data_IF_970622787928
#
_entry.id   IF_970622787928
#
_cell.length_a   1.000
_cell.length_b   1.000
_cell.length_c   1.000
_cell.angle_alpha   90.00
_cell.angle_beta   90.00
_cell.angle_gamma   90.00
#
_symmetry.space_group_name_H-M   'P 1'
#
loop_
_entity.id
_entity.type
_entity.pdbx_description
1 polymer ?
#
# COMPACT_ATOMS: atom_id res chain seq x y z
N UNK A 1 4.43 28.38 23.46
CA UNK A 1 5.64 28.09 22.61
C UNK A 1 5.17 27.06 22.08
N UNK A 2 5.10 26.94 20.94
CA UNK A 2 4.31 26.08 19.69
C UNK A 2 4.93 24.30 19.78
N UNK A 3 3.86 23.49 19.99
CA UNK A 3 4.07 22.11 19.66
C UNK A 3 4.30 21.39 18.46
N UNK A 4 5.48 20.98 18.33
CA UNK A 4 6.49 20.96 16.98
C UNK A 4 5.44 19.74 16.45
N UNK A 5 4.33 19.06 17.16
CA UNK A 5 3.83 17.67 16.56
C UNK A 5 2.26 17.72 15.97
N UNK A 6 2.18 19.30 15.57
CA UNK A 6 0.63 19.79 14.91
C UNK A 6 0.93 19.71 13.59
N UNK A 7 0.07 18.55 12.89
CA UNK A 7 -0.03 18.14 11.10
C UNK A 7 -0.90 19.15 10.41
N UNK A 8 -0.04 20.38 9.83
CA UNK A 8 -0.89 21.12 8.80
C UNK A 8 -0.91 20.31 7.12
N UNK A 9 -2.79 20.31 7.34
CA UNK A 9 -3.10 19.85 6.35
C UNK A 9 -2.04 21.10 5.23
N UNK A 10 -1.75 21.10 3.75
CA UNK A 10 -1.71 21.78 2.72
C UNK A 10 -3.38 22.67 2.30
N UNK A 11 -3.36 23.78 2.33
CA UNK A 11 -4.21 24.49 1.97
C UNK A 11 -4.94 24.07 0.55
N UNK A 12 -5.73 23.07 0.83
CA UNK A 12 -6.82 23.49 -0.30
C UNK A 12 -7.81 25.19 -0.52
N UNK A 13 -7.62 25.27 -1.72
CA UNK A 13 -8.00 26.62 -2.08
C UNK A 13 -9.70 27.00 -1.30
N UNK A 14 -9.40 28.37 -0.88
CA UNK A 14 -10.58 28.58 -0.04
C UNK A 14 -11.57 29.08 -1.17
N UNK A 15 -12.72 28.12 -1.08
CA UNK A 15 -13.29 27.97 -1.82
C UNK A 15 -14.79 27.41 -1.18
N UNK A 16 -15.83 27.99 -0.78
CA UNK A 16 -17.14 27.48 -0.04
C UNK A 16 -17.15 26.98 1.44
N UNK A 17 -16.54 27.64 2.77
CA UNK A 17 -17.21 27.61 3.50
C UNK A 17 -18.63 26.34 4.09
N UNK A 18 -18.82 25.53 3.79
CA UNK A 18 -19.73 24.35 4.43
C UNK A 18 -18.61 24.20 4.98
N UNK A 19 -19.22 23.78 6.68
CA UNK A 19 -18.34 23.34 7.91
C UNK A 19 -18.26 21.73 7.58
N UNK A 20 -16.93 21.38 7.04
CA UNK A 20 -16.66 20.01 6.72
C UNK A 20 -16.56 19.76 8.38
N UNK A 21 -17.79 18.54 8.53
CA UNK A 21 -17.91 18.34 9.94
C UNK A 21 -16.20 17.60 10.10
N UNK A 22 -15.96 17.68 10.75
CA UNK A 22 -14.04 17.41 10.76
C UNK A 22 -13.94 15.66 10.95
N UNK A 23 -14.09 15.03 9.76
CA UNK A 23 -14.12 13.61 10.02
C UNK A 23 -12.82 13.18 10.42
N UNK A 24 -12.70 12.85 11.58
CA UNK A 24 -11.77 12.62 12.92
C UNK A 24 -11.73 10.92 12.32
N UNK A 25 -10.82 10.86 11.62
CA UNK A 25 -10.40 9.28 11.22
C UNK A 25 -8.91 9.22 12.14
N UNK A 26 -9.26 7.94 13.64
CA UNK A 26 -8.36 8.17 14.48
C UNK A 26 -8.06 6.67 14.32
N UNK A 27 -8.88 6.13 14.05
CA UNK A 27 -7.95 4.32 14.13
C UNK A 27 -8.73 3.54 12.50
N UNK A 28 -8.01 2.97 12.37
CA UNK A 28 -8.09 1.60 11.35
C UNK A 28 -8.11 0.54 12.18
N UNK A 29 -8.79 -0.83 11.80
CA UNK A 29 -8.61 -1.96 12.08
C UNK A 29 -9.00 -3.08 11.02
N UNK A 30 -8.36 -4.08 11.08
CA UNK A 30 -8.52 -5.24 10.44
C UNK A 30 -8.03 -6.21 11.20
N UNK A 31 -9.22 -7.30 11.75
CA UNK A 31 -8.86 -8.25 12.48
C UNK A 31 -8.17 -8.03 13.97
N UNK A 32 -6.83 -8.28 13.99
CA UNK A 32 -6.05 -7.96 14.73
C UNK A 32 -5.08 -7.10 14.77
N UNK A 33 -4.95 -6.48 13.42
CA UNK A 33 -3.98 -5.51 12.95
C UNK A 33 -4.88 -4.51 13.16
N UNK A 34 -4.31 -3.28 13.94
CA UNK A 34 -4.77 -1.93 14.57
C UNK A 34 -3.89 -1.05 14.06
N UNK A 35 -4.15 0.49 13.32
CA UNK A 35 -3.55 1.47 13.37
C UNK A 35 -4.42 2.54 13.42
N UNK A 36 -3.61 3.52 13.97
CA UNK A 36 -3.96 4.36 15.02
C UNK A 36 -3.08 5.60 14.53
N UNK A 37 -4.04 6.45 14.31
CA UNK A 37 -4.17 7.46 13.21
C UNK A 37 -4.05 8.93 14.22
N UNK A 38 -3.02 10.01 14.49
CA UNK A 38 -3.31 11.30 15.81
C UNK A 38 -2.38 12.36 14.57
N UNK A 39 -2.70 13.37 14.99
CA UNK A 39 -2.58 14.73 14.58
C UNK A 39 -1.45 15.10 15.57
N UNK A 40 -0.95 14.63 16.64
CA UNK A 40 -0.06 14.99 17.91
C UNK A 40 0.18 13.85 18.86
N UNK A 41 1.79 14.24 19.67
CA UNK A 41 2.15 13.23 20.25
C UNK A 41 1.25 13.26 21.48
N UNK A 42 0.74 14.12 21.94
CA UNK A 42 0.04 14.04 22.93
C UNK A 42 -1.72 13.08 22.54
N UNK A 43 -2.35 13.34 21.41
CA UNK A 43 -3.55 12.78 20.76
C UNK A 43 -3.07 11.02 20.60
N UNK A 44 -1.82 10.64 20.35
CA UNK A 44 -1.44 8.96 20.60
C UNK A 44 -1.36 8.66 21.79
N UNK A 45 -0.83 9.51 22.75
CA UNK A 45 -0.26 9.12 24.35
C UNK A 45 -1.91 8.90 24.58
N UNK A 46 -2.91 9.69 24.41
CA UNK A 46 -3.74 9.18 24.94
C UNK A 46 -4.79 8.20 23.67
N UNK A 47 -4.89 7.69 22.99
CA UNK A 47 -5.02 6.34 22.30
C UNK A 47 -4.88 5.67 22.51
N UNK A 48 -3.48 5.56 22.59
CA UNK A 48 -2.57 4.44 23.14
C UNK A 48 -3.08 4.02 24.76
N UNK A 49 -3.58 5.27 25.48
CA UNK A 49 -3.91 4.38 26.94
C UNK A 49 -5.38 3.80 26.93
N UNK A 50 -6.40 4.50 26.17
CA UNK A 50 -7.88 3.94 25.60
C UNK A 50 -7.13 2.84 25.20
N UNK A 51 -6.21 2.20 24.28
CA UNK A 51 -5.81 0.97 24.04
C UNK A 51 -5.63 -0.22 24.81
N UNK A 52 -4.45 0.44 25.92
CA UNK A 52 -4.38 -0.67 26.59
C UNK A 52 -5.74 -0.65 27.82
N UNK A 53 -6.03 0.04 27.76
CA UNK A 53 -7.46 -0.39 28.95
C UNK A 53 -8.53 -1.26 27.83
N UNK A 54 -8.58 -0.47 26.81
CA UNK A 54 -9.53 -1.72 26.07
C UNK A 54 -8.85 -3.23 25.80
N UNK A 55 -7.79 -3.62 25.88
CA UNK A 55 -7.25 -4.78 25.67
C UNK A 55 -7.43 -5.63 27.07
N UNK A 56 -7.12 -4.96 28.07
CA UNK A 56 -7.09 -5.58 29.72
C UNK A 56 -8.52 -5.76 29.83
N UNK A 57 -9.35 -5.15 29.70
CA UNK A 57 -10.73 -5.19 29.62
C UNK A 57 -11.35 -6.79 28.95
N UNK A 58 -10.83 -7.29 27.88
CA UNK A 58 -11.22 -7.94 26.64
C UNK A 58 -10.17 -8.85 27.44
N UNK A 59 -9.40 -9.61 28.44
CA UNK A 59 -8.32 -9.88 28.65
C UNK A 59 -7.57 -10.31 27.54
N UNK A 60 -7.17 -9.40 26.72
CA UNK A 60 -5.82 -9.31 25.58
C UNK A 60 -5.08 -8.48 26.17
N UNK A 61 -3.51 -8.73 25.11
CA UNK A 61 -2.53 -8.38 25.29
C UNK A 61 -1.74 -7.91 23.75
N UNK A 62 -1.53 -6.57 24.03
CA UNK A 62 -0.81 -5.91 22.74
C UNK A 62 0.58 -7.01 22.72
N UNK A 63 1.25 -6.78 21.40
CA UNK A 63 2.53 -7.28 20.97
C UNK A 63 3.21 -5.49 21.33
N UNK A 64 3.86 -4.70 21.72
CA UNK A 64 4.44 -3.93 21.80
C UNK A 64 5.72 -3.38 20.35
N UNK A 65 6.29 -4.65 20.80
CA UNK A 65 7.27 -5.03 19.80
C UNK A 65 7.16 -5.01 18.35
N UNK A 66 5.57 -5.17 18.13
CA UNK A 66 5.36 -5.37 16.32
C UNK A 66 5.07 -3.67 16.16
N UNK A 67 4.83 -2.81 17.21
CA UNK A 67 4.18 -1.43 16.70
C UNK A 67 5.36 -0.89 15.95
N UNK A 68 4.91 -0.04 14.97
CA UNK A 68 5.47 0.60 13.67
C UNK A 68 5.47 2.04 14.07
N UNK A 69 6.03 3.60 13.95
CA UNK A 69 5.85 4.59 14.33
C UNK A 69 6.31 5.18 12.86
N UNK A 70 5.15 5.78 12.38
CA UNK A 70 5.23 6.29 10.90
C UNK A 70 4.95 7.75 11.43
N UNK A 71 6.09 8.74 10.98
CA UNK A 71 5.62 10.63 11.39
C UNK A 71 6.47 11.50 10.63
N UNK A 72 5.47 12.44 10.09
CA UNK A 72 5.89 13.34 8.91
C UNK A 72 6.80 14.55 9.53
N UNK A 73 6.99 14.38 11.02
CA UNK A 73 7.65 15.79 11.98
C UNK A 73 8.72 15.05 12.33
N UNK A 74 9.36 13.87 12.40
CA UNK A 74 10.67 13.70 12.53
C UNK A 74 11.64 14.05 11.87
N UNK A 75 12.71 14.22 12.43
CA UNK A 75 13.73 15.13 11.64
C UNK A 75 14.06 14.13 10.80
N UNK A 76 14.42 14.66 9.36
CA UNK A 76 14.70 13.86 7.89
C UNK A 76 16.15 13.60 8.00
N UNK A 77 16.74 13.32 9.08
CA UNK A 77 18.01 12.95 8.90
C UNK A 77 18.21 11.70 8.26
N UNK A 78 18.80 11.85 7.15
CA UNK A 78 19.00 10.42 6.19
C UNK A 78 19.94 9.91 6.40
N UNK A 79 20.60 9.63 7.55
CA UNK A 79 21.81 9.04 8.02
C UNK A 79 22.11 8.71 9.65
N UNK A 80 21.04 8.87 10.52
CA UNK A 80 20.88 9.03 11.64
C UNK A 80 20.34 7.78 12.65
N UNK A 81 20.72 7.11 13.05
CA UNK A 81 20.08 5.71 13.91
C UNK A 81 18.56 6.22 15.05
N UNK A 82 17.73 6.18 14.07
CA UNK A 82 16.19 6.63 14.66
C UNK A 82 16.06 6.25 16.19
N UNK A 83 16.38 7.57 17.20
CA UNK A 83 15.99 7.26 18.88
C UNK A 83 14.33 7.03 18.42
N UNK A 84 14.51 5.76 19.23
CA UNK A 84 13.13 5.00 20.13
C UNK A 84 12.23 6.50 20.77
N UNK A 85 11.17 6.89 20.32
CA UNK A 85 10.24 7.23 20.81
C UNK A 85 9.19 7.35 21.57
N UNK A 86 9.29 7.43 23.28
CA UNK A 86 8.44 7.17 23.93
C UNK A 86 7.40 8.18 24.46
N UNK A 87 6.25 7.34 24.58
CA UNK A 87 4.98 7.56 24.56
C UNK A 87 4.20 7.58 26.40
N UNK A 88 4.30 8.08 26.71
CA UNK A 88 3.73 8.51 28.20
C UNK A 88 1.97 8.07 28.29
N UNK A 89 1.77 6.84 28.58
CA UNK A 89 -0.10 6.49 29.13
C UNK A 89 -0.42 7.10 30.37
N UNK A 90 -1.43 7.17 30.44
CA UNK A 90 -1.95 7.59 31.65
C UNK A 90 -2.61 6.26 32.34
N UNK A 91 -1.66 5.75 33.70
CA UNK A 91 -2.06 4.93 34.57
C UNK A 91 -3.73 4.62 34.95
N UNK A 92 -4.27 3.52 34.84
CA UNK A 92 -5.84 3.70 35.52
C UNK A 92 -5.92 2.35 35.96
N UNK A 93 -7.15 1.63 36.66
CA UNK A 93 -6.80 0.02 37.02
C UNK A 93 -6.95 -0.73 36.34
N UNK A 94 -7.28 -0.40 35.05
CA UNK A 94 -7.38 -1.12 33.95
C UNK A 94 -5.78 -1.03 33.05
N UNK A 95 -4.92 0.56 33.15
CA UNK A 95 -4.11 -0.05 32.66
C UNK A 95 -2.60 0.36 33.37
N UNK A 96 -1.86 -0.73 33.50
CA UNK A 96 -0.57 -0.58 34.20
C UNK A 96 0.89 -0.71 33.41
N UNK A 97 0.27 -0.33 32.06
CA UNK A 97 1.40 0.41 31.17
C UNK A 97 1.99 1.57 31.30
N UNK A 98 3.32 2.06 32.00
CA UNK A 98 3.48 3.19 31.94
C UNK A 98 3.88 4.19 30.85
N UNK A 99 4.53 3.54 29.82
CA UNK A 99 5.20 4.20 28.52
C UNK A 99 5.54 2.85 27.88
N UNK A 100 5.30 3.37 26.63
CA UNK A 100 5.82 2.65 25.29
C UNK A 100 6.70 3.56 24.22
N UNK A 101 7.98 2.41 24.01
CA UNK A 101 8.93 3.06 23.55
C UNK A 101 8.65 2.27 21.74
N UNK A 102 8.32 2.99 21.07
CA UNK A 102 8.31 2.57 19.50
C UNK A 102 9.73 3.39 18.83
N UNK A 103 10.63 2.60 18.21
CA UNK A 103 11.32 3.33 17.00
C UNK A 103 10.22 3.72 15.46
N UNK A 104 10.93 4.87 15.38
CA UNK A 104 10.12 5.39 13.92
C UNK A 104 10.90 4.76 12.72
N UNK A 105 9.77 4.63 11.80
CA UNK A 105 10.71 4.22 10.38
C UNK A 105 11.06 5.41 9.80
N UNK A 106 12.09 5.18 9.38
CA UNK A 106 12.58 5.93 8.19
C UNK A 106 12.07 6.38 7.15
N UNK A 107 11.61 7.96 6.82
CA UNK A 107 11.25 7.94 5.70
C UNK A 107 11.23 7.88 4.27
N UNK A 108 12.74 7.27 3.91
CA UNK A 108 12.71 6.66 3.13
C UNK A 108 12.50 4.83 3.11
N UNK A 109 12.39 4.47 3.80
CA UNK A 109 11.68 3.02 3.86
C UNK A 109 10.19 3.15 3.49
N UNK A 110 10.01 1.70 3.56
CA UNK A 110 9.10 1.14 3.34
C UNK A 110 7.93 0.56 4.05
N UNK A 111 6.80 0.73 4.46
CA UNK A 111 6.12 0.02 5.46
C UNK A 111 5.18 -1.33 4.90
N UNK A 112 4.61 -1.84 5.34
CA UNK A 112 3.52 -2.63 4.83
C UNK A 112 2.29 -2.45 5.61
N UNK A 113 1.18 -2.34 4.97
CA UNK A 113 -0.02 -2.24 5.35
C UNK A 113 -1.68 -3.47 4.89
N UNK A 114 -1.54 -4.38 5.55
CA UNK A 114 -2.99 -4.69 4.56
C UNK A 114 -2.05 -6.06 3.67
N UNK A 115 -0.70 -6.14 3.97
CA UNK A 115 -0.44 -6.86 2.04
C UNK A 115 0.04 -5.78 1.13
N UNK A 116 -0.33 -4.22 1.34
CA UNK A 116 0.65 -3.28 0.38
C UNK A 116 1.71 -2.31 0.50
N UNK A 117 2.69 -2.32 -0.01
CA UNK A 117 3.57 -1.70 0.36
C UNK A 117 3.52 -0.10 0.26
N UNK A 118 3.58 0.64 1.26
CA UNK A 118 3.56 2.28 0.94
C UNK A 118 4.95 3.03 1.52
N UNK A 119 5.42 3.61 1.06
CA UNK A 119 6.57 4.55 1.04
C UNK A 119 6.16 6.02 1.50
N UNK A 120 6.58 6.85 2.48
CA UNK A 120 6.43 8.34 2.81
C UNK A 120 6.87 9.19 1.93
N UNK A 121 7.74 8.73 1.11
CA UNK A 121 8.50 10.04 -0.40
C UNK A 121 7.99 9.60 -1.22
N UNK A 122 6.77 8.74 -1.67
CA UNK A 122 6.25 8.11 -2.73
C UNK A 122 7.46 7.16 -3.44
N UNK A 123 8.33 7.07 -2.95
CA UNK A 123 9.37 6.18 -3.82
C UNK A 123 8.95 4.49 -4.01
N UNK A 124 8.55 4.73 -5.54
CA UNK A 124 8.16 2.79 -6.23
C UNK A 124 9.23 2.30 -6.05
N UNK A 125 10.72 2.39 -6.31
CA UNK A 125 11.55 1.33 -6.16
C UNK A 125 11.54 -0.05 -5.23
N UNK A 126 11.02 0.29 -4.20
CA UNK A 126 10.84 -0.87 -3.58
C UNK A 126 9.50 -1.88 -4.07
N UNK A 127 8.49 -1.39 -4.22
CA UNK A 127 7.46 -2.15 -5.22
C UNK A 127 7.87 -2.60 -6.68
N UNK A 128 8.92 -1.97 -7.57
CA UNK A 128 9.10 -2.32 -9.02
C UNK A 128 10.27 -3.02 -8.04
N UNK A 129 10.76 -3.56 -7.58
CA UNK A 129 11.77 -4.46 -7.31
C UNK A 129 10.72 -6.02 -6.75
N UNK A 130 9.69 -5.56 -6.01
CA UNK A 130 9.16 -6.59 -5.81
C UNK A 130 8.44 -7.39 -6.58
N UNK A 131 7.84 -6.35 -7.67
CA UNK A 131 7.08 -7.22 -8.62
C UNK A 131 7.81 -7.49 -10.06
N UNK A 132 8.68 -7.42 -10.41
CA UNK A 132 10.23 -7.68 -10.88
C UNK A 132 10.30 -9.17 -10.28
N UNK A 133 10.85 -9.59 -8.98
CA UNK A 133 11.19 -10.55 -8.61
C UNK A 133 10.22 -11.50 -7.86
N UNK A 134 8.67 -11.20 -7.97
CA UNK A 134 7.52 -12.14 -7.76
C UNK A 134 7.36 -12.71 -9.58
N UNK A 135 7.45 -11.66 -10.49
CA UNK A 135 7.51 -12.34 -12.01
C UNK A 135 8.79 -13.15 -12.26
N UNK A 136 9.65 -13.47 -11.81
CA UNK A 136 10.86 -13.82 -11.88
C UNK A 136 10.67 -15.07 -11.28
N UNK A 137 10.89 -14.82 -9.79
CA UNK A 137 10.18 -16.13 -9.19
C UNK A 137 9.12 -16.93 -9.78
N UNK A 138 8.14 -16.62 -10.54
CA UNK A 138 7.38 -17.40 -10.77
C UNK A 138 7.88 -18.58 -11.86
N UNK A 139 8.42 -17.76 -12.46
CA UNK A 139 8.97 -17.66 -14.15
C UNK A 139 9.78 -19.09 -13.73
N UNK A 140 10.61 -18.62 -12.61
CA UNK A 140 11.28 -20.16 -12.37
C UNK A 140 11.26 -21.18 -11.83
N UNK A 141 9.89 -21.08 -10.96
CA UNK A 141 9.12 -22.22 -10.47
C UNK A 141 8.48 -23.11 -11.70
N UNK A 142 7.74 -22.43 -12.40
CA UNK A 142 7.30 -22.92 -13.81
C UNK A 142 7.97 -23.86 -14.51
N UNK A 143 9.74 -23.13 -14.88
CA UNK A 143 10.35 -23.05 -15.80
C UNK A 143 10.65 -24.90 -16.19
N UNK A 144 10.78 -25.38 -14.94
CA UNK A 144 11.19 -26.81 -15.20
C UNK A 144 9.68 -27.74 -15.13
N UNK A 145 8.47 -27.09 -14.69
CA UNK A 145 7.18 -27.96 -14.99
C UNK A 145 6.98 -28.57 -16.28
N UNK A 146 6.33 -29.57 -16.43
CA UNK A 146 5.72 -30.23 -17.52
C UNK A 146 4.75 -29.87 -17.69
N UNK A 147 4.31 -28.21 -18.17
CA UNK A 147 3.03 -27.53 -18.53
C UNK A 147 3.11 -27.05 -20.06
N UNK A 148 1.49 -26.97 -20.56
CA UNK A 148 1.64 -26.07 -21.56
C UNK A 148 1.58 -24.85 -21.70
N UNK A 149 2.40 -23.95 -22.68
CA UNK A 149 1.95 -22.69 -22.72
C UNK A 149 0.53 -22.23 -22.29
N UNK A 150 -0.54 -22.60 -22.83
CA UNK A 150 -1.62 -22.44 -22.54
C UNK A 150 -2.21 -22.29 -20.73
N UNK A 151 -1.48 -23.47 -20.40
CA UNK A 151 -1.66 -23.71 -18.90
C UNK A 151 -0.82 -22.40 -17.92
N UNK A 152 0.23 -22.22 -18.29
CA UNK A 152 1.29 -21.53 -17.91
C UNK A 152 0.35 -19.75 -17.64
N UNK A 153 -0.01 -19.69 -19.08
CA UNK A 153 -0.91 -18.10 -19.22
C UNK A 153 -2.16 -18.28 -18.44
N UNK A 154 -2.70 -19.60 -18.06
CA UNK A 154 -4.50 -19.50 -17.37
C UNK A 154 -3.14 -19.38 -16.08
N UNK A 155 -2.41 -19.65 -15.69
CA UNK A 155 -1.88 -19.69 -14.17
C UNK A 155 -1.51 -18.30 -13.81
N UNK A 156 -0.48 -17.59 -15.08
CA UNK A 156 -0.60 -16.08 -14.82
C UNK A 156 -1.40 -15.28 -15.08
N UNK A 157 -2.23 -15.80 -15.93
CA UNK A 157 -3.60 -14.83 -15.93
C UNK A 157 -4.36 -14.75 -14.37
N UNK A 158 -5.23 -15.66 -13.88
CA UNK A 158 -5.59 -16.40 -12.68
C UNK A 158 -5.30 -16.17 -10.98
N UNK A 159 -3.72 -16.24 -11.42
CA UNK A 159 -3.08 -16.35 -10.54
C UNK A 159 -2.16 -14.98 -10.10
N UNK A 160 -1.22 -14.94 -10.87
CA UNK A 160 0.00 -13.95 -10.75
C UNK A 160 -0.37 -12.74 -11.16
N UNK A 161 -1.29 -12.23 -11.99
CA UNK A 161 -2.09 -10.93 -12.17
C UNK A 161 -2.81 -10.52 -11.36
N UNK A 162 -3.57 -11.07 -10.65
CA UNK A 162 -4.50 -10.85 -9.19
C UNK A 162 -3.55 -9.94 -7.65
N UNK A 163 -2.37 -11.55 -7.74
CA UNK A 163 -1.52 -10.91 -6.65
C UNK A 163 -0.80 -10.03 -7.07
N UNK A 164 -0.25 -9.47 -8.06
CA UNK A 164 0.50 -8.47 -8.78
C UNK A 164 -0.17 -6.88 -8.62
N UNK A 165 -1.70 -7.05 -9.09
CA UNK A 165 -2.79 -6.10 -8.75
C UNK A 165 -3.12 -5.81 -7.47
N UNK A 166 -2.78 -6.78 -6.89
CA UNK A 166 -3.24 -5.96 -5.17
C UNK A 166 -2.00 -5.46 -4.35
N UNK A 167 -0.69 -5.52 -4.93
CA UNK A 167 0.70 -5.44 -4.45
C UNK A 167 1.00 -3.66 -4.84
N UNK A 168 0.48 -3.77 -6.49
CA UNK A 168 0.23 -2.37 -6.94
C UNK A 168 -0.79 -1.43 -6.99
N UNK A 169 -1.70 -1.64 -6.14
CA UNK A 169 -3.15 -0.98 -5.63
C UNK A 169 -2.71 0.30 -5.84
N UNK A 170 -1.59 1.16 -4.89
CA UNK A 170 -1.02 2.39 -4.18
C UNK A 170 -0.30 3.13 -5.00
N UNK A 171 0.82 1.78 -6.07
CA UNK A 171 2.24 2.27 -6.76
C UNK A 171 2.24 1.77 -7.86
N UNK A 172 1.75 3.33 -8.94
CA UNK A 172 1.45 2.84 -10.72
C UNK A 172 2.58 2.83 -11.00
N UNK A 173 3.69 1.62 -11.69
CA UNK A 173 4.13 1.86 -12.49
C UNK A 173 3.80 1.97 -13.75
N UNK A 174 5.08 1.92 -14.69
CA UNK A 174 5.22 2.68 -15.57
C UNK A 174 5.20 1.85 -16.59
N UNK A 175 4.59 1.83 -18.13
CA UNK A 175 4.24 0.72 -19.27
C UNK A 175 5.85 0.03 -19.39
N UNK A 176 6.62 0.54 -19.44
CA UNK A 176 7.92 0.15 -19.54
C UNK A 176 8.18 -0.12 -18.33
N UNK A 177 8.21 -0.33 -16.73
CA UNK A 177 8.16 -0.76 -15.65
C UNK A 177 7.97 -2.33 -16.08
N UNK A 178 6.70 -2.65 -16.17
CA UNK A 178 5.63 -3.47 -15.79
C UNK A 178 6.33 -4.32 -16.98
N UNK A 179 6.54 -4.00 -18.45
CA UNK A 179 7.45 -4.42 -19.49
C UNK A 179 8.68 -5.46 -18.92
N UNK A 180 9.68 -4.17 -18.57
CA UNK A 180 10.85 -5.11 -17.97
C UNK A 180 10.43 -6.36 -16.60
N UNK A 181 9.59 -6.02 -15.86
CA UNK A 181 9.08 -6.67 -14.56
C UNK A 181 8.64 -7.93 -15.62
N UNK A 182 7.76 -8.13 -16.38
CA UNK A 182 7.37 -9.49 -16.93
C UNK A 182 7.80 -10.19 -18.02
N UNK A 183 9.04 -9.51 -18.30
CA UNK A 183 10.03 -9.96 -19.42
C UNK A 183 10.33 -11.69 -19.15
N UNK A 184 10.44 -12.05 -17.82
CA UNK A 184 11.09 -13.61 -17.74
C UNK A 184 9.57 -14.12 -18.20
N UNK A 185 8.09 -13.75 -17.39
CA UNK A 185 7.10 -14.14 -18.17
C UNK A 185 7.42 -14.59 -19.86
N UNK A 186 7.11 -13.61 -19.98
CA UNK A 186 7.04 -13.65 -22.20
C UNK A 186 8.18 -14.66 -22.75
N UNK A 187 9.26 -14.59 -21.75
CA UNK A 187 10.53 -15.31 -22.34
C UNK A 187 9.77 -17.17 -21.99
N UNK A 188 9.50 -17.34 -20.88
CA UNK A 188 8.69 -18.79 -20.36
C UNK A 188 7.24 -19.05 -20.97
N UNK A 189 6.34 -18.22 -21.66
CA UNK A 189 5.80 -18.49 -22.51
C UNK A 189 6.29 -19.20 -23.97
N UNK A 190 7.17 -17.92 -24.57
CA UNK A 190 7.54 -18.35 -25.71
C UNK A 190 8.48 -19.57 -25.54
N UNK A 191 9.34 -19.61 -24.63
CA UNK A 191 9.61 -21.26 -24.81
C UNK A 191 9.40 -22.59 -24.53
N UNK A 192 7.88 -22.46 -23.39
CA UNK A 192 6.72 -23.58 -23.26
C UNK A 192 5.84 -23.69 -24.50
N UNK A 193 6.01 -22.82 -25.49
CA UNK A 193 5.11 -22.67 -26.91
C UNK A 193 5.94 -23.01 -28.63
N UNK A 194 7.42 -23.35 -27.76
CA UNK A 194 8.51 -23.75 -29.20
C UNK A 194 8.44 -22.43 -29.99
N UNK A 195 8.26 -21.19 -29.38
CA UNK A 195 8.19 -20.08 -30.78
C UNK A 195 9.97 -19.50 -30.79
N UNK A 196 10.12 -18.70 -31.99
CA UNK A 196 11.21 -18.13 -32.03
C UNK A 196 11.17 -17.39 -31.16
N UNK A 197 13.10 -17.10 -30.52
CA UNK A 197 12.78 -15.58 -29.98
C UNK A 197 12.85 -14.18 -30.21
N UNK A 198 12.42 -14.31 -31.32
CA UNK A 198 12.13 -13.27 -32.53
C UNK A 198 10.95 -13.03 -32.53
N UNK A 199 10.35 -13.88 -32.43
CA UNK A 199 8.72 -13.41 -32.93
C UNK A 199 8.13 -12.47 -31.62
N UNK A 200 7.51 -11.38 -32.41
CA UNK A 200 6.94 -10.27 -31.80
C UNK A 200 6.08 -10.84 -30.60
N UNK A 201 6.25 -10.17 -29.26
CA UNK A 201 5.32 -10.40 -28.49
C UNK A 201 3.57 -10.01 -28.07
N UNK A 202 3.97 -8.91 -29.09
CA UNK A 202 2.39 -8.35 -29.20
C UNK A 202 1.09 -9.23 -29.73
N UNK A 203 1.70 -10.82 -30.28
CA UNK A 203 0.58 -11.83 -30.72
C UNK A 203 0.27 -12.76 -29.39
N UNK A 204 1.40 -12.47 -28.29
CA UNK A 204 0.80 -13.44 -26.99
C UNK A 204 -0.70 -13.01 -26.19
N UNK A 205 -0.67 -11.80 -26.64
CA UNK A 205 -1.86 -10.75 -26.20
C UNK A 205 -3.35 -10.56 -26.66
N UNK A 206 -3.31 -11.26 -28.27
CA UNK A 206 -4.30 -11.74 -28.52
C UNK A 206 -5.18 -12.73 -28.06
N UNK A 207 -6.70 -12.88 -27.62
CA UNK A 207 -7.21 -13.92 -27.11
C UNK A 207 -7.47 -14.83 -28.10
N UNK A 208 -7.39 -14.63 -29.38
CA UNK A 208 -7.69 -15.74 -30.14
C UNK A 208 -6.30 -16.52 -30.07
N UNK A 209 -5.15 -16.47 -29.22
CA UNK A 209 -4.30 -16.86 -29.59
C UNK A 209 -3.77 -17.58 -28.32
N UNK A 210 -2.97 -16.64 -27.53
CA UNK A 210 -2.48 -17.40 -25.87
C UNK A 210 -3.02 -16.74 -24.98
N UNK A 211 -4.11 -15.55 -25.61
CA UNK A 211 -4.84 -14.88 -24.12
C UNK A 211 -4.10 -14.50 -23.10
N UNK A 212 -2.37 -13.84 -23.19
CA UNK A 212 -1.40 -13.78 -22.64
C UNK A 212 -1.93 -12.13 -21.89
N UNK A 213 -2.29 -11.77 -20.49
CA UNK A 213 -2.54 -10.20 -19.73
C UNK A 213 -1.65 -9.46 -19.87
N UNK A 214 -1.57 -8.20 -20.73
CA UNK A 214 -0.79 -7.14 -20.82
C UNK A 214 -0.60 -6.70 -19.43
N UNK A 215 0.26 -6.91 -18.02
CA UNK A 215 -0.12 -6.55 -17.06
C UNK A 215 -0.12 -4.89 -16.85
N UNK A 216 0.61 -3.76 -17.52
CA UNK A 216 0.12 -2.49 -18.13
C UNK A 216 -1.10 -2.24 -17.93
N UNK A 217 -1.92 -2.58 -19.39
CA UNK A 217 -3.15 -2.42 -19.60
C UNK A 217 -4.22 -2.77 -18.87
N UNK A 218 -3.60 -3.99 -17.71
CA UNK A 218 -5.01 -4.61 -17.20
C UNK A 218 -4.90 -3.60 -15.86
N UNK A 219 -3.69 -3.06 -15.30
CA UNK A 219 -3.96 -1.85 -14.32
C UNK A 219 -4.30 -0.53 -14.60
N UNK A 220 -3.58 -0.40 -16.00
CA UNK A 220 -4.87 0.97 -16.32
C UNK A 220 -6.37 0.56 -16.18
N UNK A 221 -6.68 -0.38 -16.67
CA UNK A 221 -8.08 -0.92 -16.94
C UNK A 221 -8.94 -0.63 -15.17
N UNK A 222 -7.75 -1.55 -14.41
CA UNK A 222 -8.48 -1.46 -12.72
C UNK A 222 -9.03 -0.11 -12.33
N UNK A 223 -7.61 0.82 -12.36
CA UNK A 223 -7.61 2.02 -12.09
C UNK A 223 -9.01 2.90 -12.65
N UNK A 224 -9.18 3.32 -13.99
CA UNK A 224 -9.75 3.56 -14.34
C UNK A 224 -11.26 3.44 -13.95
N UNK A 225 -11.54 1.91 -14.07
CA UNK A 225 -12.63 1.65 -12.91
C UNK A 225 -12.73 1.65 -11.53
N UNK A 226 -11.87 1.89 -11.00
CA UNK A 226 -11.88 2.20 -9.70
C UNK A 226 -12.27 3.78 -9.79
N UNK A 227 -12.05 4.67 -10.65
CA UNK A 227 -12.51 6.18 -10.22
C UNK A 227 -12.95 6.23 -11.09
N UNK A 228 -13.87 5.58 -12.14
CA UNK A 228 -14.83 5.41 -12.61
C UNK A 228 -16.15 5.17 -11.06
N UNK A 229 -16.04 4.02 -10.50
CA UNK A 229 -16.65 3.63 -9.53
C UNK A 229 -16.76 4.66 -8.11
N UNK A 230 -15.58 5.32 -7.98
CA UNK A 230 -15.69 6.49 -7.17
C UNK A 230 -16.40 7.99 -7.56
N UNK A 231 -15.94 7.93 -8.71
CA UNK A 231 -17.00 9.66 -9.27
C UNK A 231 -18.20 9.02 -9.08
N UNK A 232 -18.77 7.86 -9.20
CA UNK A 232 -20.42 7.63 -9.60
C UNK A 232 -20.56 7.45 -7.95
N UNK A 233 -19.64 7.66 -6.74
CA UNK A 233 -20.22 7.41 -5.42
C UNK A 233 -21.23 8.13 -5.14
N UNK A 234 -21.72 7.93 -4.22
CA UNK A 234 -22.95 8.40 -3.60
C UNK A 234 -22.71 9.13 -2.20
N UNK A 235 -21.59 8.37 -1.55
CA UNK A 235 -21.14 9.12 -0.50
C UNK A 235 -20.96 10.68 -0.88
N UNK A 236 -21.24 11.58 0.57
CA UNK A 236 -20.55 12.66 0.44
C UNK A 236 -19.17 12.51 0.28
N UNK A 237 -18.63 12.08 0.95
CA UNK A 237 -17.04 12.25 1.20
C UNK A 237 -16.68 12.15 -0.43
N UNK A 238 -16.90 11.13 -0.60
CA UNK A 238 -16.19 10.53 -2.18
C UNK A 238 -16.60 11.82 -2.67
N UNK A 239 -17.88 12.20 -3.22
CA UNK A 239 -18.02 13.74 -4.47
C UNK A 239 -17.17 14.70 -3.69
N UNK A 240 -17.26 14.98 -2.46
CA UNK A 240 -16.43 15.94 -2.70
C UNK A 240 -15.09 16.02 -2.70
N UNK A 241 -14.17 14.66 -2.86
CA UNK A 241 -12.85 14.63 -2.84
C UNK A 241 -13.08 15.01 -4.87
N UNK A 242 -14.00 14.51 -5.39
CA UNK A 242 -14.03 15.07 -6.66
C UNK A 242 -14.41 16.57 -7.58
N UNK A 243 -14.74 16.97 -6.70
CA UNK A 243 -15.46 18.22 -6.63
C UNK A 243 -14.99 19.77 -7.25
N UNK A 244 -13.31 19.32 -6.27
CA UNK A 244 -12.40 19.68 -6.58
C UNK A 244 -11.59 19.64 -7.51
N UNK A 245 -11.82 19.27 -9.04
CA UNK A 245 -11.44 18.57 -10.45
C UNK A 245 -12.10 19.61 -11.52
N UNK A 246 -12.76 20.14 -11.02
CA UNK A 246 -14.03 21.08 -12.59
C UNK A 246 -13.61 22.26 -12.00
N UNK A 247 -12.54 23.35 -11.49
CA UNK A 247 -12.01 24.43 -11.58
C UNK A 247 -10.66 24.68 -12.09
N UNK A 248 -10.50 24.08 -13.54
CA UNK A 248 -9.43 24.92 -14.75
C UNK A 248 -10.11 25.32 -15.49
#
# INVERSE_FOLDING_TARGET
MLDPYILRPPTLSSHETSSISDILINNLVFMDDSTLISSSKAGMEHMLSITEEFYALNNTSTNHQKYVLISNSLSLTTTSTLLPVEFRLSLSSLNTVSSISVTPLSITSSFHFLGVWFNIKGSRNFVKRQIAGKCNSFAATLRPARLSAKQIVYLYNSVLIPKLEYRMQVTHLSAADCYVATRSIRSLVKHKANFSRSLPNSIFYLSHALGLINLSSHLVQCHVNNLFLMANSSTSFIQRLFINVDTV
#
